data_IF_338526447386
#
_entry.id   IF_338526447386
#
_cell.length_a   1.000
_cell.length_b   1.000
_cell.length_c   1.000
_cell.angle_alpha   90.00
_cell.angle_beta   90.00
_cell.angle_gamma   90.00
#
_symmetry.space_group_name_H-M   'P 1'
#
loop_
_entity.id
_entity.type
_entity.pdbx_description
1 polymer ?
#
# COMPACT_ATOMS: atom_id res chain seq x y z
N UNK A 1 -3.17 -3.33 -13.07
CA UNK A 1 -4.15 -4.06 -11.84
C UNK A 1 -3.58 -5.95 -12.58
N UNK A 2 -3.26 -6.50 -11.15
CA UNK A 2 -2.89 -7.80 -10.88
C UNK A 2 -4.09 -8.26 -10.60
N UNK A 3 -3.82 -9.95 -10.95
CA UNK A 3 -5.03 -10.94 -11.03
C UNK A 3 -4.44 -11.80 -10.08
N UNK A 4 -3.41 -12.36 -10.86
CA UNK A 4 -3.05 -14.29 -10.67
C UNK A 4 -1.09 -14.04 -10.43
N UNK A 5 -0.36 -15.10 -11.10
CA UNK A 5 0.87 -15.27 -11.31
C UNK A 5 1.69 -13.80 -11.38
N UNK A 6 1.10 -13.14 -12.55
CA UNK A 6 1.87 -12.02 -13.40
C UNK A 6 2.29 -11.09 -11.67
N UNK A 7 1.86 -10.80 -10.72
CA UNK A 7 2.44 -10.26 -9.49
C UNK A 7 3.25 -10.53 -9.29
N UNK A 8 4.40 -11.32 -9.20
CA UNK A 8 5.51 -11.41 -9.32
C UNK A 8 6.29 -11.03 -10.09
N UNK A 9 6.30 -10.91 -11.61
CA UNK A 9 7.13 -9.99 -12.41
C UNK A 9 6.74 -8.41 -12.00
N UNK A 10 5.35 -7.86 -11.67
CA UNK A 10 4.90 -6.97 -11.19
C UNK A 10 5.68 -6.40 -10.05
N UNK A 11 5.95 -7.32 -9.10
CA UNK A 11 7.04 -7.30 -7.82
C UNK A 11 8.11 -6.89 -8.16
N UNK A 12 8.99 -7.25 -8.71
CA UNK A 12 10.10 -7.55 -9.49
C UNK A 12 10.66 -6.20 -10.27
N UNK A 13 9.83 -5.60 -10.98
CA UNK A 13 9.54 -4.81 -12.15
C UNK A 13 9.77 -3.43 -10.99
N UNK A 14 8.97 -3.50 -10.05
CA UNK A 14 8.88 -2.61 -8.81
C UNK A 14 9.81 -2.46 -7.98
N UNK A 15 10.76 -3.43 -7.78
CA UNK A 15 11.66 -3.67 -7.20
C UNK A 15 13.24 -3.01 -7.61
N UNK A 16 13.19 -2.97 -8.72
CA UNK A 16 14.51 -2.75 -9.78
C UNK A 16 14.55 -1.50 -10.23
N UNK A 17 14.08 -0.70 -9.85
CA UNK A 17 13.83 0.83 -9.93
C UNK A 17 13.08 1.61 -10.81
N UNK A 18 11.80 0.94 -11.50
CA UNK A 18 10.79 1.39 -11.93
C UNK A 18 10.01 2.84 -10.61
N UNK A 19 10.55 3.49 -10.27
CA UNK A 19 9.97 4.55 -9.43
C UNK A 19 8.64 5.23 -10.11
N UNK A 20 7.88 5.32 -9.20
CA UNK A 20 6.57 5.83 -9.54
C UNK A 20 5.67 4.28 -10.26
N UNK A 21 5.78 3.32 -9.75
CA UNK A 21 4.86 2.41 -9.82
C UNK A 21 3.91 2.17 -9.19
N UNK A 22 2.62 1.93 -9.83
CA UNK A 22 1.50 1.63 -9.52
C UNK A 22 0.70 0.50 -9.98
N UNK A 23 0.04 0.01 -9.36
CA UNK A 23 -1.23 -1.06 -9.62
C UNK A 23 -2.21 -1.26 -8.39
N UNK A 24 -3.38 -1.89 -9.29
CA UNK A 24 -4.69 -1.54 -8.43
C UNK A 24 -4.72 -3.52 -7.98
N UNK A 25 -5.40 -3.53 -6.94
CA UNK A 25 -5.84 -4.97 -6.14
C UNK A 25 -7.12 -4.86 -5.53
N UNK A 26 -8.09 -6.05 -5.87
CA UNK A 26 -8.87 -6.28 -4.94
C UNK A 26 -9.57 -6.85 -3.77
N UNK A 27 -9.09 -5.81 -2.88
CA UNK A 27 -9.30 -5.89 -1.52
C UNK A 27 -10.17 -5.09 -0.16
N UNK A 28 -10.42 -5.57 0.79
CA UNK A 28 -11.55 -5.28 1.76
C UNK A 28 -10.60 -3.83 2.56
N UNK A 29 -9.34 -4.31 2.59
CA UNK A 29 -8.65 -3.89 3.44
C UNK A 29 -6.54 -3.53 3.08
N UNK A 30 -6.03 -2.78 3.88
CA UNK A 30 -4.99 -3.09 3.01
C UNK A 30 -4.13 -4.15 3.44
N UNK A 31 -4.37 -4.81 4.45
CA UNK A 31 -3.48 -6.62 4.49
C UNK A 31 -4.14 -7.20 4.08
N UNK A 32 -5.42 -7.12 3.67
CA UNK A 32 -6.35 -8.31 2.78
C UNK A 32 -5.64 -7.95 1.31
N UNK A 33 -5.14 -6.58 0.69
CA UNK A 33 -4.31 -6.37 -0.18
C UNK A 33 -2.99 -7.03 -0.28
N UNK A 34 -2.20 -6.99 1.24
CA UNK A 34 -0.89 -7.53 0.83
C UNK A 34 -1.04 -9.45 1.02
N UNK A 35 -1.76 -9.84 1.26
CA UNK A 35 -2.66 -11.17 1.43
C UNK A 35 -2.86 -11.51 0.05
N UNK A 36 -3.75 -10.84 -0.51
CA UNK A 36 -3.73 -11.26 -1.76
C UNK A 36 -2.96 -11.37 -2.83
N UNK A 37 -1.55 -10.25 -3.01
CA UNK A 37 -0.31 -10.34 -3.49
C UNK A 37 0.23 -11.36 -3.11
N UNK A 38 0.38 -12.36 -1.82
CA UNK A 38 1.05 -13.44 -1.42
C UNK A 38 0.24 -14.33 -1.81
N UNK A 39 -0.75 -14.40 -2.47
CA UNK A 39 -1.47 -15.56 -3.08
C UNK A 39 -1.10 -15.38 -4.46
N UNK A 40 -1.32 -14.37 -4.79
CA UNK A 40 -1.16 -14.30 -6.02
C UNK A 40 0.07 -14.65 -6.52
N UNK A 41 1.34 -14.31 -6.23
CA UNK A 41 2.50 -14.75 -6.55
C UNK A 41 2.68 -16.33 -6.45
N UNK A 42 1.92 -16.42 -5.24
CA UNK A 42 1.94 -18.71 -4.39
C UNK A 42 1.29 -19.01 -6.08
N UNK A 43 0.59 -18.65 -7.09
CA UNK A 43 -0.20 -19.22 -8.00
C UNK A 43 0.62 -19.45 -9.35
N UNK A 44 1.92 -18.34 -9.25
CA UNK A 44 2.98 -18.25 -10.33
C UNK A 44 3.25 -19.83 -10.46
N UNK A 45 3.44 -20.80 -9.37
CA UNK A 45 3.65 -22.37 -9.40
C UNK A 45 5.56 -22.33 -9.30
N UNK A 46 5.72 -21.07 -8.23
CA UNK A 46 7.15 -21.05 -8.06
C UNK A 46 7.22 -21.42 -6.46
N UNK A 47 8.28 -22.14 -5.98
CA UNK A 47 7.88 -22.57 -4.60
C UNK A 47 9.15 -21.41 -3.72
N UNK A 48 8.42 -20.04 -3.92
CA UNK A 48 9.44 -19.19 -2.70
C UNK A 48 8.49 -19.67 -1.65
N UNK A 49 9.24 -19.15 -0.57
CA UNK A 49 8.88 -19.41 0.74
C UNK A 49 8.28 -18.13 1.23
N UNK A 50 6.95 -18.29 2.22
CA UNK A 50 5.90 -16.80 2.00
C UNK A 50 6.77 -15.84 2.32
N UNK A 51 7.71 -16.12 3.36
CA UNK A 51 8.75 -14.98 4.30
C UNK A 51 9.67 -14.20 3.08
N UNK A 52 10.18 -14.65 1.88
CA UNK A 52 10.33 -14.04 0.67
C UNK A 52 9.15 -13.88 0.14
N UNK A 53 8.51 -13.76 -0.26
CA UNK A 53 7.02 -13.13 -0.57
C UNK A 53 6.63 -11.93 -0.12
N UNK A 54 6.96 -11.95 1.53
CA UNK A 54 6.45 -10.80 2.26
C UNK A 54 7.82 -9.87 2.10
N UNK A 55 9.15 -10.65 2.00
CA UNK A 55 10.00 -9.15 1.57
C UNK A 55 9.72 -9.25 0.23
N UNK A 56 9.54 -9.40 -0.65
CA UNK A 56 9.53 -8.74 -2.32
C UNK A 56 8.40 -7.61 -1.93
N UNK A 57 7.16 -7.54 -1.17
CA UNK A 57 5.94 -7.23 -1.10
C UNK A 57 6.23 -5.55 -0.51
N UNK A 58 7.35 -5.99 0.70
CA UNK A 58 7.64 -4.93 1.30
C UNK A 58 8.69 -3.85 0.94
N UNK A 59 9.67 -4.26 0.13
CA UNK A 59 10.23 -3.80 -0.43
C UNK A 59 9.73 -3.04 -1.77
N UNK A 60 8.67 -4.02 -2.33
CA UNK A 60 8.58 -2.76 -3.95
C UNK A 60 6.81 -1.94 -3.28
N UNK A 61 6.37 -2.38 -2.22
CA UNK A 61 4.78 -1.37 -1.88
C UNK A 61 5.36 -0.23 -0.39
N UNK A 62 5.29 0.57 -1.19
CA UNK A 62 5.63 1.77 -0.07
C UNK A 62 4.35 1.86 0.57
N UNK A 63 3.03 2.21 -0.15
CA UNK A 63 1.82 2.94 0.09
C UNK A 63 0.76 1.89 0.13
N UNK A 64 -0.28 2.12 0.56
CA UNK A 64 -1.58 1.21 0.29
C UNK A 64 -2.79 2.42 0.52
N UNK A 65 -3.66 2.53 -0.87
CA UNK A 65 -4.92 3.84 -1.03
C UNK A 65 -5.64 2.96 -0.76
N UNK A 66 -7.05 2.62 0.07
CA UNK A 66 -8.15 2.35 0.27
C UNK A 66 -8.92 3.04 -0.47
N UNK A 67 -10.08 2.26 -1.26
CA UNK A 67 -10.81 3.07 -1.66
C UNK A 67 -12.61 2.48 -1.92
N UNK A 68 -13.25 3.47 -1.20
CA UNK A 68 -14.92 2.91 -1.38
C UNK A 68 -15.54 3.40 -1.79
N UNK A 69 -17.04 2.48 -1.87
CA UNK A 69 -18.65 3.53 -2.46
C UNK A 69 -18.87 4.03 -1.22
N UNK A 70 -19.33 5.13 -0.95
CA UNK A 70 -20.20 5.29 0.44
C UNK A 70 -21.81 4.79 -0.46
N UNK A 71 -22.82 4.86 0.58
CA UNK A 71 -24.06 4.96 0.44
C UNK A 71 -25.04 6.22 -0.51
N UNK A 72 -24.18 7.00 -0.13
CA UNK A 72 -24.65 8.01 -1.05
C UNK A 72 -23.77 8.24 -2.75
N UNK A 73 -23.17 6.64 -2.78
CA UNK A 73 -23.13 7.01 -4.12
C UNK A 73 -21.45 7.39 -4.11
N UNK A 74 -21.05 8.33 -3.86
CA UNK A 74 -19.94 8.74 -3.96
C UNK A 74 -18.35 7.96 -3.59
N UNK A 75 -16.97 8.02 -4.63
CA UNK A 75 -16.34 7.17 -4.44
C UNK A 75 -15.41 8.15 -3.36
N UNK A 76 -15.12 7.62 -2.27
CA UNK A 76 -13.88 8.56 -1.43
C UNK A 76 -12.53 7.44 -1.30
N UNK A 77 -11.73 8.02 -0.76
CA UNK A 77 -10.40 7.42 0.33
C UNK A 77 -10.74 7.02 1.84
N UNK A 78 -10.63 5.59 1.97
CA UNK A 78 -11.11 5.51 2.59
C UNK A 78 -9.88 5.29 4.27
N UNK A 79 -8.93 4.84 3.54
CA UNK A 79 -6.92 4.68 4.49
C UNK A 79 -6.36 4.67 3.62
N UNK A 80 -5.13 5.40 3.78
CA UNK A 80 -3.65 5.37 3.02
C UNK A 80 -2.95 5.08 4.09
N UNK A 81 -2.47 4.14 3.92
CA UNK A 81 -1.45 3.34 4.85
C UNK A 81 -0.07 3.12 4.49
N UNK A 82 0.83 2.90 5.00
CA UNK A 82 1.84 3.06 4.66
C UNK A 82 3.02 1.52 5.12
N UNK A 83 3.49 0.61 4.24
CA UNK A 83 3.92 -0.86 4.49
C UNK A 83 5.29 -0.02 4.97
N UNK A 84 6.23 -0.57 6.57
CA UNK A 84 6.77 -0.02 7.55
C UNK A 84 7.78 -1.49 7.48
N UNK A 85 7.99 -2.45 6.98
CA UNK A 85 8.79 -3.05 6.65
C UNK A 85 8.43 -4.83 7.05
N UNK A 86 9.51 -5.26 7.75
CA UNK A 86 8.89 -6.76 8.28
C UNK A 86 9.75 -6.99 9.75
N UNK A 87 8.62 -7.17 10.72
CA UNK A 87 9.07 -7.66 11.75
C UNK A 87 8.76 -9.25 12.11
N UNK A 88 9.98 -9.43 12.56
CA UNK A 88 10.14 -11.60 12.56
C UNK A 88 9.54 -11.41 11.07
N UNK A 89 8.22 -12.58 10.89
CA UNK A 89 7.67 -13.08 9.99
C UNK A 89 6.29 -12.38 9.32
N UNK A 90 6.26 -11.14 10.15
CA UNK A 90 4.98 -10.63 9.65
C UNK A 90 5.31 -9.04 9.40
N UNK A 91 4.54 -8.76 7.37
CA UNK A 91 4.94 -7.41 7.18
C UNK A 91 3.59 -6.66 7.87
N UNK A 92 4.61 -5.35 8.12
CA UNK A 92 4.00 -4.36 9.03
C UNK A 92 3.36 -3.14 8.29
N UNK A 93 1.88 -3.32 8.87
CA UNK A 93 1.72 -1.78 7.82
C UNK A 93 1.12 -0.96 9.12
N UNK A 94 0.73 0.37 8.54
CA UNK A 94 0.10 1.27 9.84
C UNK A 94 -0.49 2.63 8.90
N UNK A 95 -1.45 2.96 9.64
CA UNK A 95 -2.24 3.75 8.85
C UNK A 95 -2.24 5.29 9.19
N UNK A 96 -1.74 5.83 7.64
CA UNK A 96 -0.80 7.55 8.06
C UNK A 96 -2.43 8.12 8.36
N UNK A 97 -3.58 7.60 7.34
CA UNK A 97 -4.85 8.56 7.47
C UNK A 97 -5.97 7.55 7.11
N UNK A 98 -6.80 8.32 7.96
CA UNK A 98 -7.91 6.71 7.97
C UNK A 98 -9.37 8.16 8.02
N UNK A 99 -10.42 7.42 7.01
CA UNK A 99 -11.62 8.01 7.04
C UNK A 99 -12.79 8.08 8.66
N UNK A 100 -12.56 9.05 9.09
CA UNK A 100 -14.13 8.41 10.40
C UNK A 100 -15.09 8.13 10.11
N UNK A 101 -16.23 7.95 10.94
CA UNK A 101 -17.67 7.99 10.70
C UNK A 101 -17.87 9.40 10.72
N UNK A 102 -18.47 9.96 9.75
CA UNK A 102 -18.99 11.02 10.24
C UNK A 102 -18.52 12.22 9.70
N UNK A 103 -16.94 12.52 9.32
CA UNK A 103 -16.39 13.48 8.85
C UNK A 103 -15.95 13.08 7.06
N UNK A 104 -16.44 14.44 7.01
CA UNK A 104 -16.16 14.50 5.52
C UNK A 104 -14.25 14.65 4.67
N UNK A 105 -13.54 14.26 5.52
CA UNK A 105 -12.33 13.70 4.73
C UNK A 105 -11.66 13.17 5.94
N UNK A 106 -10.81 12.44 5.24
CA UNK A 106 -9.47 11.95 6.11
C UNK A 106 -8.76 12.16 7.35
N UNK A 107 -8.64 11.45 8.42
CA UNK A 107 -7.89 12.10 9.78
C UNK A 107 -6.61 11.50 9.98
N UNK A 108 -5.49 12.53 10.61
CA UNK A 108 -4.17 11.51 10.72
C UNK A 108 -4.82 10.56 11.58
N UNK A 109 -3.64 9.41 11.72
CA UNK A 109 -3.61 8.87 12.69
C UNK A 109 -2.66 9.15 13.99
N UNK A 110 -1.92 10.05 13.88
CA UNK A 110 -0.86 10.41 13.92
C UNK A 110 0.71 9.34 14.25
N UNK A 111 0.73 8.59 13.39
CA UNK A 111 2.03 7.92 12.89
C UNK A 111 2.66 8.55 12.43
N UNK A 112 4.13 8.66 12.33
CA UNK A 112 5.34 9.19 11.36
C UNK A 112 5.60 8.47 9.96
N UNK A 113 5.24 9.11 8.95
CA UNK A 113 5.05 8.61 7.81
C UNK A 113 7.00 8.56 7.12
N UNK A 114 7.63 7.01 7.17
CA UNK A 114 8.63 7.21 6.88
C UNK A 114 9.25 7.06 5.38
N UNK A 115 7.88 6.97 4.88
CA UNK A 115 8.18 6.99 3.26
C UNK A 115 8.19 8.81 3.12
N UNK A 116 7.34 9.40 3.57
CA UNK A 116 7.31 10.70 3.07
C UNK A 116 8.72 11.67 3.79
N UNK A 117 9.00 11.00 5.09
CA UNK A 117 10.17 11.24 5.25
C UNK A 117 11.69 10.79 4.84
N UNK A 118 11.52 9.87 3.60
CA UNK A 118 12.67 9.38 3.15
C UNK A 118 12.95 10.35 1.42
N UNK A 119 11.71 11.06 1.40
CA UNK A 119 11.31 12.09 -0.03
C UNK A 119 12.50 12.79 -0.29
N UNK A 120 12.66 13.29 -1.15
CA UNK A 120 13.04 14.74 -1.52
C UNK A 120 12.15 16.19 -1.31
N UNK A 121 12.62 17.17 -0.80
CA UNK A 121 13.09 18.05 0.07
C UNK A 121 11.10 18.76 -0.76
N UNK A 122 11.29 18.54 -2.44
CA UNK A 122 10.42 19.15 -3.05
C UNK A 122 9.02 18.25 -2.93
N UNK A 123 8.83 16.76 -2.80
CA UNK A 123 7.88 15.96 -2.91
C UNK A 123 6.98 16.00 -1.45
N UNK A 124 7.98 16.10 -0.28
CA UNK A 124 7.63 16.44 1.31
C UNK A 124 6.72 18.02 0.81
N UNK A 125 6.77 18.99 0.63
CA UNK A 125 6.51 19.93 0.29
C UNK A 125 5.11 20.06 -0.31
N UNK A 126 4.89 18.82 -1.97
CA UNK A 126 3.73 19.07 -2.39
C UNK A 126 2.91 17.99 -1.72
N UNK A 127 3.26 17.07 -0.93
CA UNK A 127 2.70 15.96 -0.08
C UNK A 127 2.07 16.55 1.49
N UNK A 128 2.56 17.49 1.63
CA UNK A 128 2.19 18.65 2.71
C UNK A 128 1.03 19.39 2.34
N UNK A 129 1.12 20.26 1.27
CA UNK A 129 0.42 21.03 0.42
C UNK A 129 -1.07 20.35 0.72
N UNK A 130 -1.01 19.18 -0.52
CA UNK A 130 -2.24 18.14 -0.75
C UNK A 130 -2.95 17.87 0.45
N UNK A 131 -1.93 17.79 1.67
CA UNK A 131 -2.79 17.66 2.82
C UNK A 131 -3.51 18.49 3.69
N UNK A 132 -3.16 19.56 3.51
CA UNK A 132 -3.38 20.91 4.29
C UNK A 132 -4.93 21.69 3.87
N UNK A 133 -4.92 21.53 2.48
CA UNK A 133 -5.81 21.72 1.58
C UNK A 133 -7.25 20.65 1.48
#
# INVERSE_FOLDING_TARGET
ECRGAEALDMLQAMNTGHAGSLSTVHANTARDAVRRLEIMVLMGSMDLPVFAIRQQIASAVDIIVQTARLSTGERVVTSIDEVTGIDGETLQIGALFARERGKSGLVSQGMPARFAASQASEVKEKIAQTLME
#
